data_IF_491802353659
#
_entry.id   IF_491802353659
#
_cell.length_a   1.000
_cell.length_b   1.000
_cell.length_c   1.000
_cell.angle_alpha   90.00
_cell.angle_beta   90.00
_cell.angle_gamma   90.00
#
_symmetry.space_group_name_H-M   'P 1'
#
loop_
_entity.id
_entity.type
_entity.pdbx_description
1 polymer ?
#
# COMPACT_ATOMS: atom_id res chain seq x y z
N UNK A 1 18.74 0.47 10.34
CA UNK A 1 17.90 1.86 9.54
C UNK A 1 16.85 2.54 10.05
N UNK A 2 16.72 3.80 10.30
CA UNK A 2 15.43 4.89 10.54
C UNK A 2 14.46 4.70 9.15
N UNK A 3 13.18 4.62 9.81
CA UNK A 3 12.55 4.28 9.09
C UNK A 3 11.19 4.77 9.24
N UNK A 4 10.76 5.71 7.88
CA UNK A 4 9.54 6.65 8.16
C UNK A 4 8.14 6.18 7.51
N UNK A 5 7.24 5.83 8.64
CA UNK A 5 6.33 4.98 7.73
C UNK A 5 4.79 5.57 7.80
N UNK A 6 4.32 5.56 6.49
CA UNK A 6 2.78 6.83 6.40
C UNK A 6 1.43 5.20 6.40
N UNK A 7 0.46 5.16 7.41
CA UNK A 7 -0.11 3.96 7.47
C UNK A 7 0.02 3.37 8.28
N UNK A 8 1.26 3.59 9.28
CA UNK A 8 1.57 2.13 10.25
C UNK A 8 0.55 1.70 10.54
N UNK A 9 -0.99 2.55 11.63
CA UNK A 9 -2.42 2.10 12.06
C UNK A 9 -2.92 0.78 11.47
N UNK A 10 -2.73 1.19 9.93
CA UNK A 10 -3.42 0.22 8.78
C UNK A 10 -3.12 -1.37 8.91
N UNK A 11 -4.43 -1.89 8.05
CA UNK A 11 -3.76 -3.50 8.05
C UNK A 11 -2.42 -3.75 7.50
N UNK A 12 -2.07 -3.38 6.09
CA UNK A 12 -0.60 -4.02 5.64
C UNK A 12 0.69 -3.16 6.80
N UNK A 13 0.46 -1.90 6.98
CA UNK A 13 1.38 -0.92 7.71
C UNK A 13 1.74 -1.33 9.22
N UNK A 14 0.89 -1.94 9.89
CA UNK A 14 1.30 -2.67 11.32
C UNK A 14 2.18 -3.77 10.60
N UNK A 15 1.56 -4.58 10.43
CA UNK A 15 2.30 -5.61 9.84
C UNK A 15 4.16 -5.67 8.97
N UNK A 16 3.95 -4.35 8.27
CA UNK A 16 5.28 -3.78 8.15
C UNK A 16 6.01 -3.17 9.14
N UNK A 17 5.39 -2.44 9.58
CA UNK A 17 5.57 -1.83 10.98
C UNK A 17 6.59 -3.09 11.92
N UNK A 18 5.82 -3.80 12.30
CA UNK A 18 6.53 -5.02 13.62
C UNK A 18 7.23 -5.53 12.27
N UNK A 19 7.30 -6.01 10.97
CA UNK A 19 8.41 -6.89 10.35
C UNK A 19 10.00 -5.69 10.30
N UNK A 20 9.43 -4.50 10.65
CA UNK A 20 10.95 -3.48 10.57
C UNK A 20 11.20 -3.66 11.85
N UNK A 21 10.53 -3.46 13.02
CA UNK A 21 10.81 -3.70 14.29
C UNK A 21 11.66 -4.72 14.80
N UNK A 22 11.02 -6.40 14.34
CA UNK A 22 11.88 -7.32 14.56
C UNK A 22 12.94 -7.62 13.87
N UNK A 23 13.35 -6.67 12.70
CA UNK A 23 14.97 -6.77 12.17
C UNK A 23 15.90 -5.73 12.83
N UNK A 24 15.11 -5.43 13.97
CA UNK A 24 15.90 -4.09 14.66
C UNK A 24 15.94 -2.71 14.30
N UNK A 25 15.39 -2.24 13.28
CA UNK A 25 15.45 -1.15 12.98
C UNK A 25 14.64 -0.17 13.50
N UNK A 26 14.93 0.90 13.53
CA UNK A 26 14.11 2.07 14.01
C UNK A 26 12.82 2.49 13.74
N UNK A 27 11.70 2.19 14.02
CA UNK A 27 10.49 3.11 13.09
C UNK A 27 9.75 4.06 13.46
N UNK A 28 9.91 5.29 12.76
CA UNK A 28 8.89 6.38 13.18
C UNK A 28 7.74 6.22 12.33
N UNK A 29 6.43 6.36 12.66
CA UNK A 29 5.22 6.20 12.46
C UNK A 29 4.46 7.53 11.88
N UNK A 30 4.01 7.91 11.14
CA UNK A 30 2.82 8.94 10.81
C UNK A 30 1.49 8.09 11.45
N UNK A 31 0.79 9.22 12.39
CA UNK A 31 -0.12 8.88 12.99
C UNK A 31 -1.57 10.19 12.96
N UNK A 32 -2.50 10.57 12.76
CA UNK A 32 -3.74 11.40 12.67
C UNK A 32 -4.08 11.56 14.18
N UNK A 33 -3.68 10.51 14.95
CA UNK A 33 -3.94 10.60 16.70
C UNK A 33 -3.73 9.98 17.40
N UNK A 34 -2.55 9.60 18.22
CA UNK A 34 -1.69 8.54 19.41
C UNK A 34 -3.00 7.75 19.68
N UNK A 35 -4.14 7.98 20.65
CA UNK A 35 -5.03 7.74 20.88
C UNK A 35 -5.36 6.28 19.95
N UNK A 36 -5.12 6.41 19.00
CA UNK A 36 -5.37 4.89 18.34
C UNK A 36 -4.44 4.29 17.54
N UNK A 37 -3.15 4.51 18.04
CA UNK A 37 -1.77 3.93 17.66
C UNK A 37 -1.45 2.90 18.87
N UNK A 38 -2.06 2.52 20.06
CA UNK A 38 -1.72 1.48 20.86
C UNK A 38 -0.51 0.05 20.42
N UNK A 39 -0.94 -0.36 19.29
CA UNK A 39 -0.48 -1.47 18.76
C UNK A 39 0.95 -1.01 18.13
N UNK A 40 0.77 -0.22 17.76
CA UNK A 40 2.88 0.40 17.37
C UNK A 40 3.46 1.40 18.14
N UNK A 41 2.63 1.53 19.80
CA UNK A 41 3.35 1.59 20.56
C UNK A 41 3.99 0.59 21.82
N UNK A 42 3.27 -0.64 21.41
CA UNK A 42 3.88 -1.70 22.07
C UNK A 42 5.01 -2.28 21.54
N UNK A 43 4.55 -2.05 19.85
CA UNK A 43 5.91 -2.18 19.15
C UNK A 43 7.42 -2.21 19.59
N UNK A 44 7.39 -0.61 19.97
CA UNK A 44 8.38 0.58 20.29
C UNK A 44 8.43 1.60 18.75
N UNK A 45 7.52 1.89 17.95
CA UNK A 45 7.45 2.31 17.46
C UNK A 45 7.50 4.33 17.77
N UNK A 46 8.33 5.09 17.01
CA UNK A 46 7.97 6.38 17.77
C UNK A 46 6.97 6.99 16.90
N UNK A 47 6.01 7.11 17.22
CA UNK A 47 4.91 7.92 16.78
C UNK A 47 4.90 9.81 16.15
N UNK A 48 4.32 9.91 15.29
CA UNK A 48 4.93 11.54 15.17
C UNK A 48 3.48 11.70 14.62
N UNK A 49 3.18 12.76 15.35
CA UNK A 49 1.12 13.30 14.71
C UNK A 49 1.14 14.31 13.31
N UNK A 50 0.18 13.80 12.69
CA UNK A 50 -0.23 14.76 11.82
C UNK A 50 -0.81 13.95 10.48
N UNK A 51 -0.87 14.46 8.84
CA UNK A 51 -1.93 13.80 8.15
C UNK A 51 -0.77 14.29 6.86
N UNK A 52 -1.31 13.90 5.87
CA UNK A 52 -0.69 13.54 4.56
C UNK A 52 -1.08 15.13 3.53
N UNK A 53 -1.17 15.62 4.50
CA UNK A 53 -2.12 17.57 3.58
C UNK A 53 -0.42 18.28 3.57
N UNK A 54 0.62 18.20 4.14
CA UNK A 54 1.71 19.40 3.97
C UNK A 54 3.04 18.61 3.70
N UNK A 55 3.47 18.69 2.37
CA UNK A 55 4.86 18.06 2.07
C UNK A 55 5.98 18.84 2.96
N UNK A 56 5.78 20.53 3.89
CA UNK A 56 7.17 20.90 4.66
C UNK A 56 6.63 20.24 5.53
N UNK A 57 5.26 19.96 6.29
CA UNK A 57 5.61 19.25 7.41
C UNK A 57 5.81 17.58 7.49
N UNK A 58 5.61 16.52 6.23
CA UNK A 58 6.01 15.41 6.39
C UNK A 58 7.22 15.43 5.96
N UNK A 59 8.38 16.68 5.12
CA UNK A 59 9.46 16.44 5.15
C UNK A 59 10.43 16.64 6.22
N UNK A 60 10.19 17.73 7.04
CA UNK A 60 10.48 17.95 8.82
C UNK A 60 10.37 16.56 9.22
N UNK A 61 9.34 15.42 9.95
CA UNK A 61 8.96 14.59 9.90
C UNK A 61 9.93 13.45 9.53
N UNK A 62 9.90 13.15 8.34
CA UNK A 62 11.16 12.49 7.36
C UNK A 62 12.71 12.68 8.20
N UNK A 63 13.08 13.77 8.38
CA UNK A 63 14.20 14.56 8.49
C UNK A 63 15.13 13.36 9.40
N UNK A 64 16.69 13.07 9.05
CA UNK A 64 16.93 11.76 9.97
C UNK A 64 16.75 10.44 9.55
N UNK A 65 15.71 10.25 8.40
CA UNK A 65 15.18 8.99 8.21
C UNK A 65 16.32 8.17 6.58
N UNK A 66 16.23 7.02 7.12
CA UNK A 66 17.21 6.58 6.31
C UNK A 66 16.14 5.45 4.79
N UNK A 67 14.76 5.67 4.97
CA UNK A 67 13.58 4.81 4.02
C UNK A 67 12.44 5.75 4.46
N UNK A 68 11.51 5.72 3.65
CA UNK A 68 10.36 6.33 3.52
C UNK A 68 9.39 4.86 3.18
N UNK A 69 8.27 4.88 3.50
CA UNK A 69 7.56 3.64 3.42
C UNK A 69 5.85 4.04 3.55
N UNK A 70 5.34 4.43 2.22
CA UNK A 70 4.42 5.19 1.64
C UNK A 70 3.26 4.15 1.78
N UNK A 71 2.61 3.47 3.16
CA UNK A 71 1.59 2.25 2.39
C UNK A 71 0.07 3.40 3.26
N UNK A 72 0.06 4.58 3.30
CA UNK A 72 -1.28 5.33 3.82
C UNK A 72 -2.00 5.12 2.01
N UNK A 73 -3.57 4.69 2.79
CA UNK A 73 -4.32 4.80 1.67
C UNK A 73 -5.53 4.50 1.83
N UNK A 74 -6.79 5.12 1.53
CA UNK A 74 -8.03 4.53 1.97
C UNK A 74 -8.76 3.50 0.83
N UNK A 75 -9.47 2.59 1.18
CA UNK A 75 -9.90 1.69 0.52
C UNK A 75 -11.74 1.70 0.55
N UNK A 76 -12.16 2.07 0.16
CA UNK A 76 -13.51 1.88 0.44
C UNK A 76 -14.08 1.78 -1.42
N UNK A 77 -15.16 1.18 -1.17
CA UNK A 77 -16.09 0.63 -2.89
C UNK A 77 -17.23 1.12 -2.43
N UNK A 78 -18.06 1.68 -3.60
CA UNK A 78 -19.30 1.98 -3.40
C UNK A 78 -19.80 3.06 -2.47
N UNK A 79 -18.87 4.21 -2.92
CA UNK A 79 -19.09 5.21 -1.99
C UNK A 79 -19.76 6.33 -2.73
N UNK A 80 -20.67 7.35 -1.85
CA UNK A 80 -21.23 8.53 -2.04
C UNK A 80 -20.61 9.68 -3.12
N UNK A 81 -20.77 10.34 -3.75
CA UNK A 81 -20.60 11.15 -4.11
C UNK A 81 -19.74 12.23 -3.60
N UNK A 82 -20.51 12.32 -2.20
CA UNK A 82 -19.88 13.58 -1.34
C UNK A 82 -18.43 13.58 -0.52
N UNK A 83 -18.23 12.26 -0.45
CA UNK A 83 -17.14 11.64 0.09
C UNK A 83 -15.91 11.23 -0.79
N UNK A 84 -15.90 11.69 -1.92
CA UNK A 84 -15.01 11.27 -3.41
C UNK A 84 -14.09 12.03 -3.30
N UNK A 85 -13.96 13.57 -2.41
CA UNK A 85 -13.05 14.49 -2.65
C UNK A 85 -12.26 14.22 -1.41
N UNK A 86 -12.39 13.41 -0.46
CA UNK A 86 -11.79 13.11 1.30
C UNK A 86 -11.02 11.63 0.54
N UNK A 87 -11.64 11.06 -0.65
CA UNK A 87 -10.75 9.78 -1.15
C UNK A 87 -9.35 10.37 -2.29
N UNK A 88 -9.66 11.30 -2.70
CA UNK A 88 -8.96 11.76 -3.79
C UNK A 88 -7.66 12.64 -3.12
N UNK A 89 -8.16 12.74 -2.22
CA UNK A 89 -7.28 14.03 -1.09
C UNK A 89 -5.92 12.65 -0.82
N UNK A 90 -6.53 11.90 0.24
CA UNK A 90 -5.80 10.79 1.35
C UNK A 90 -4.64 9.82 -0.14
N UNK A 91 -5.70 9.50 -1.18
CA UNK A 91 -4.93 8.32 -2.08
C UNK A 91 -4.00 9.35 -3.35
N UNK A 92 -4.33 10.30 -4.00
CA UNK A 92 -3.57 11.05 -5.26
C UNK A 92 -3.27 12.49 -4.12
N UNK A 93 -3.20 13.03 -3.74
CA UNK A 93 -2.90 14.24 -3.30
C UNK A 93 -1.52 13.80 -2.34
N UNK A 94 -2.45 13.31 -1.11
CA UNK A 94 -1.47 13.08 0.04
C UNK A 94 -0.04 11.69 -1.14
N UNK A 95 -0.27 10.59 -1.76
CA UNK A 95 0.72 10.02 -2.16
C UNK A 95 1.52 11.13 -3.44
N UNK A 96 1.47 12.28 -3.81
CA UNK A 96 2.01 13.09 -4.22
C UNK A 96 2.81 13.69 -2.86
N UNK A 97 2.15 14.24 -2.29
CA UNK A 97 2.71 14.92 -0.96
C UNK A 97 3.91 14.17 -0.29
N UNK A 98 3.75 13.14 -0.06
CA UNK A 98 4.73 12.23 0.67
C UNK A 98 6.02 11.72 -0.36
N UNK A 99 5.99 11.76 -1.63
CA UNK A 99 6.69 11.81 -2.52
C UNK A 99 7.34 12.65 -2.59
N UNK A 100 7.10 13.64 -2.63
CA UNK A 100 7.90 15.43 -2.61
C UNK A 100 8.31 15.34 -1.42
N UNK A 101 7.60 15.38 -0.18
CA UNK A 101 8.28 15.51 1.45
C UNK A 101 9.79 14.46 1.12
N UNK A 102 9.93 12.93 0.80
CA UNK A 102 10.66 12.47 0.63
C UNK A 102 11.97 12.64 0.12
N UNK A 103 11.82 13.50 -1.14
CA UNK A 103 12.74 14.41 -2.10
C UNK A 103 13.33 15.33 -1.49
N UNK A 104 12.63 16.20 -1.06
CA UNK A 104 12.76 17.85 -0.12
C UNK A 104 13.97 17.39 1.14
N UNK A 105 13.16 15.98 1.69
CA UNK A 105 14.00 15.39 3.25
C UNK A 105 15.35 14.66 2.82
N UNK A 106 15.74 14.32 1.54
CA UNK A 106 16.84 14.01 1.26
C UNK A 106 16.87 11.97 0.77
N UNK A 107 15.63 11.60 1.37
CA UNK A 107 15.27 10.17 1.99
C UNK A 107 15.92 9.52 0.30
N UNK A 108 17.16 8.74 1.09
CA UNK A 108 17.82 7.86 0.03
C UNK A 108 17.32 6.48 -0.76
N UNK A 109 15.97 6.15 -0.08
CA UNK A 109 15.20 5.48 -0.52
C UNK A 109 13.77 5.70 -0.34
N UNK A 110 12.79 5.77 -1.20
CA UNK A 110 11.10 5.04 -0.70
C UNK A 110 10.48 4.11 -1.30
N UNK A 111 9.57 3.61 -0.08
CA UNK A 111 8.74 2.46 -0.98
C UNK A 111 7.36 3.38 -1.12
N UNK A 112 6.48 2.77 -2.44
CA UNK A 112 5.43 3.71 -2.30
C UNK A 112 4.13 2.23 -2.60
N UNK A 113 3.59 1.97 -1.43
CA UNK A 113 2.34 0.96 -1.93
C UNK A 113 1.57 1.53 -3.00
N UNK A 114 1.34 0.74 -4.07
CA UNK A 114 0.04 0.74 -5.02
C UNK A 114 -0.87 0.00 -5.10
N UNK A 115 -1.13 -0.71 -5.69
CA UNK A 115 -2.13 -2.04 -5.77
C UNK A 115 -1.93 -2.56 -7.38
N UNK A 116 -1.99 -4.04 -7.41
CA UNK A 116 -2.87 -4.64 -8.69
C UNK A 116 -4.29 -3.89 -9.57
N UNK A 117 -4.57 -3.18 -8.72
CA UNK A 117 -5.63 -2.53 -9.24
C UNK A 117 -5.19 -1.64 -10.35
N UNK A 118 -3.97 -1.03 -10.21
CA UNK A 118 -3.59 0.08 -11.35
C UNK A 118 -3.30 -0.94 -12.62
N UNK A 119 -3.57 -1.84 -12.65
CA UNK A 119 -3.84 -2.52 -14.43
C UNK A 119 -4.86 -2.59 -14.89
N UNK A 120 -5.92 -1.96 -14.01
CA UNK A 120 -7.55 -2.05 -14.82
C UNK A 120 -8.28 -3.51 -15.03
N UNK A 121 -8.65 -3.63 -16.05
CA UNK A 121 -9.29 -4.92 -16.83
C UNK A 121 -8.17 -5.42 -17.86
N UNK A 122 -8.07 -6.47 -17.27
CA UNK A 122 -7.13 -7.22 -18.20
C UNK A 122 -7.52 -7.97 -19.71
N UNK A 123 -8.85 -8.30 -19.25
CA UNK A 123 -9.48 -9.10 -20.21
C UNK A 123 -9.01 -10.24 -20.22
N UNK A 124 -8.97 -11.09 -18.98
CA UNK A 124 -8.44 -12.62 -18.60
C UNK A 124 -7.06 -12.52 -18.86
N UNK A 125 -6.21 -11.50 -19.32
CA UNK A 125 -4.64 -12.02 -19.34
C UNK A 125 -3.88 -11.68 -18.79
N UNK A 126 -3.24 -12.65 -18.49
CA UNK A 126 -1.66 -12.63 -17.60
C UNK A 126 -0.79 -11.37 -17.49
N UNK A 127 -0.26 -10.55 -16.82
CA UNK A 127 0.57 -9.71 -16.77
C UNK A 127 1.33 -9.72 -15.92
N UNK A 128 2.32 -8.51 -16.10
CA UNK A 128 3.31 -7.69 -15.52
C UNK A 128 3.06 -6.61 -15.42
N UNK A 129 4.59 -6.03 -14.76
CA UNK A 129 5.08 -5.12 -14.08
C UNK A 129 5.35 -4.35 -15.76
N UNK A 130 5.21 -4.32 -16.97
CA UNK A 130 5.27 -3.81 -17.95
C UNK A 130 4.22 -3.57 -18.39
N UNK A 131 2.66 -4.24 -18.09
CA UNK A 131 1.92 -4.01 -18.77
C UNK A 131 1.00 -2.81 -18.41
N UNK A 132 0.72 -1.84 -19.35
CA UNK A 132 -0.04 -0.42 -19.15
C UNK A 132 -1.41 -0.92 -19.65
N UNK A 133 -2.37 -0.18 -18.59
CA UNK A 133 -4.09 0.25 -18.85
C UNK A 133 -4.23 0.95 -19.73
N UNK A 134 -5.27 0.06 -20.41
CA UNK A 134 -5.10 1.04 -21.89
C UNK A 134 -6.41 2.29 -21.76
N UNK A 135 -6.13 2.97 -22.62
CA UNK A 135 -6.29 4.56 -23.17
C UNK A 135 -7.66 4.69 -24.12
N UNK A 136 -8.71 5.13 -23.45
CA UNK A 136 -8.90 5.73 -21.98
C UNK A 136 -9.62 5.19 -21.62
N UNK A 137 -8.40 5.14 -19.84
CA UNK A 137 -8.88 4.18 -18.82
C UNK A 137 -10.42 4.21 -18.47
N UNK A 138 -11.12 2.54 -18.54
CA UNK A 138 -12.26 2.37 -17.46
C UNK A 138 -11.98 2.20 -15.61
N UNK A 139 -12.97 2.22 -15.23
CA UNK A 139 -12.73 2.34 -13.45
C UNK A 139 -14.03 1.71 -13.36
N UNK A 140 -13.63 0.72 -12.59
CA UNK A 140 -15.15 -0.20 -11.37
C UNK A 140 -15.46 0.92 -10.53
N UNK A 141 -14.54 1.58 -10.40
CA UNK A 141 -14.61 2.32 -8.79
C UNK A 141 -13.93 3.94 -8.66
N UNK A 142 -14.44 4.30 -7.74
CA UNK A 142 -13.83 5.53 -7.72
C UNK A 142 -12.55 5.48 -6.95
N UNK A 143 -12.43 4.34 -6.37
CA UNK A 143 -11.08 3.83 -5.40
C UNK A 143 -10.17 2.91 -6.39
N UNK A 144 -10.33 2.62 -7.42
CA UNK A 144 -9.52 2.06 -8.69
C UNK A 144 -8.84 3.54 -8.88
N UNK A 145 -9.86 4.32 -9.69
CA UNK A 145 -9.44 5.35 -10.26
C UNK A 145 -8.25 6.12 -9.33
N UNK A 146 -8.69 6.12 -8.17
CA UNK A 146 -8.03 7.17 -7.62
C UNK A 146 -6.46 5.99 -6.86
N UNK A 147 -6.63 5.01 -7.17
CA UNK A 147 -5.28 3.70 -7.12
C UNK A 147 -4.45 3.75 -8.32
N UNK A 148 -5.08 4.37 -9.35
CA UNK A 148 -4.86 4.79 -10.66
C UNK A 148 -3.73 5.79 -11.06
N UNK A 149 -4.25 6.61 -10.72
CA UNK A 149 -3.60 8.42 -10.29
C UNK A 149 -2.54 8.18 -9.71
N UNK A 150 -2.29 7.37 -8.49
CA UNK A 150 -1.47 7.80 -7.63
C UNK A 150 -0.48 6.96 -8.04
N UNK A 151 -0.52 5.67 -8.78
CA UNK A 151 0.23 4.91 -9.20
C UNK A 151 1.43 5.56 -10.73
N UNK A 152 0.01 6.22 -11.58
CA UNK A 152 0.79 7.02 -12.44
C UNK A 152 1.86 7.81 -12.20
N UNK A 153 1.25 9.11 -10.81
CA UNK A 153 2.04 10.36 -10.18
C UNK A 153 3.20 9.27 -9.45
N UNK A 154 3.15 8.13 -9.08
CA UNK A 154 4.49 7.76 -8.86
C UNK A 154 5.83 6.98 -9.49
N UNK A 155 5.26 6.77 -10.96
CA UNK A 155 5.49 6.37 -12.20
C UNK A 155 6.55 7.46 -12.49
N UNK A 156 6.04 8.54 -13.13
CA UNK A 156 6.13 10.17 -13.61
C UNK A 156 7.14 10.36 -12.45
N UNK A 157 7.36 10.58 -11.24
CA UNK A 157 8.23 10.99 -10.21
C UNK A 157 9.62 10.28 -10.49
N UNK A 158 9.50 9.05 -10.44
CA UNK A 158 10.13 8.10 -10.65
C UNK A 158 11.11 8.22 -11.80
N UNK A 159 10.37 8.22 -12.82
CA UNK A 159 11.22 8.91 -14.28
C UNK A 159 11.45 10.38 -14.47
N UNK A 160 10.99 10.97 -13.29
CA UNK A 160 11.68 12.46 -13.11
C UNK A 160 12.77 12.65 -12.01
N UNK A 161 13.60 11.00 -11.46
CA UNK A 161 14.51 11.11 -11.01
C UNK A 161 14.20 10.85 -9.14
N UNK A 162 12.73 10.89 -8.58
CA UNK A 162 12.71 10.27 -7.44
C UNK A 162 13.19 9.19 -7.08
N UNK A 163 13.41 8.86 -5.97
CA UNK A 163 14.53 7.36 -5.14
C UNK A 163 12.78 6.69 -4.83
N UNK A 164 12.65 6.29 -5.64
CA UNK A 164 10.79 5.45 -5.28
C UNK A 164 11.16 4.27 -6.03
N UNK A 165 10.65 3.36 -5.25
CA UNK A 165 10.36 1.50 -5.70
C UNK A 165 8.85 1.85 -5.47
N UNK A 166 8.07 1.19 -6.45
CA UNK A 166 6.58 1.02 -6.57
C UNK A 166 6.41 -0.59 -5.78
N UNK A 167 5.40 -0.91 -5.08
CA UNK A 167 4.90 -2.27 -4.93
C UNK A 167 3.81 -1.97 -5.15
N UNK A 168 3.00 -3.34 -5.69
CA UNK A 168 1.41 -3.70 -6.50
C UNK A 168 0.92 -5.06 -5.86
N UNK A 169 0.64 -5.01 -4.88
CA UNK A 169 0.30 -5.85 -3.64
C UNK A 169 -1.20 -6.60 -4.32
N UNK A 170 -1.69 -7.55 -4.21
CA UNK A 170 -2.77 -8.51 -4.92
C UNK A 170 -3.66 -7.98 -3.91
N UNK A 171 -4.62 -9.07 -4.15
CA UNK A 171 -5.73 -9.09 -2.91
C UNK A 171 -5.04 -9.26 -1.48
N UNK A 172 -4.85 -8.88 -0.48
CA UNK A 172 -4.21 -8.77 0.55
C UNK A 172 -5.04 -9.80 1.84
N UNK A 173 -4.89 -10.74 2.52
CA UNK A 173 -5.51 -11.10 3.46
C UNK A 173 -4.76 -11.52 4.64
N UNK A 174 -5.64 -11.70 5.93
CA UNK A 174 -4.63 -12.31 7.01
C UNK A 174 -5.48 -11.78 8.18
N UNK A 175 -4.52 -11.82 9.50
CA UNK A 175 -4.85 -11.42 10.59
C UNK A 175 -5.82 -10.05 10.75
N UNK A 176 -6.31 -9.67 11.55
CA UNK A 176 -7.19 -8.29 11.20
C UNK A 176 -7.33 -7.77 10.17
N UNK A 177 -7.46 -8.50 9.11
CA UNK A 177 -8.57 -8.05 7.81
C UNK A 177 -9.83 -7.81 8.41
N UNK A 178 -10.21 -6.91 7.88
CA UNK A 178 -11.96 -6.20 8.08
C UNK A 178 -12.61 -5.71 6.89
N UNK A 179 -11.55 -6.40 5.76
CA UNK A 179 -12.47 -6.27 4.12
C UNK A 179 -13.35 -7.45 3.82
N UNK A 180 -14.32 -7.45 2.96
CA UNK A 180 -15.06 -8.52 2.47
C UNK A 180 -14.47 -9.89 2.42
N UNK A 181 -13.13 -9.84 1.69
CA UNK A 181 -12.60 -10.92 1.92
C UNK A 181 -12.23 -11.28 3.38
N UNK A 182 -11.50 -10.80 4.04
CA UNK A 182 -11.55 -11.05 5.77
C UNK A 182 -12.82 -12.17 5.99
N UNK A 183 -14.22 -11.19 5.98
CA UNK A 183 -15.19 -11.62 5.85
C UNK A 183 -15.52 -13.16 5.77
N UNK A 184 -15.38 -13.09 4.59
CA UNK A 184 -15.29 -14.42 3.90
C UNK A 184 -14.45 -15.74 4.30
N UNK A 185 -12.94 -15.20 4.60
CA UNK A 185 -12.40 -16.24 5.15
C UNK A 185 -12.82 -16.86 6.48
N UNK A 186 -13.27 -15.54 7.57
CA UNK A 186 -13.70 -15.91 9.23
C UNK A 186 -14.64 -16.13 8.93
N UNK A 187 -15.69 -16.52 7.97
CA UNK A 187 -17.07 -17.48 7.78
C UNK A 187 -16.55 -18.49 7.68
N UNK A 188 -15.94 -18.66 6.95
CA UNK A 188 -15.26 -20.65 6.09
C UNK A 188 -14.74 -21.05 7.35
N UNK A 189 -13.87 -20.29 7.96
CA UNK A 189 -13.09 -20.89 8.94
C UNK A 189 -13.40 -21.33 10.10
N UNK A 190 -14.97 -20.79 10.17
CA UNK A 190 -16.09 -20.97 11.15
C UNK A 190 -17.21 -21.66 10.79
N UNK A 191 -17.47 -22.27 9.67
CA UNK A 191 -18.22 -23.02 9.04
C UNK A 191 -19.65 -22.36 9.14
N UNK A 192 -19.32 -21.14 8.59
CA UNK A 192 -20.86 -20.42 8.74
C UNK A 192 -21.11 -20.01 7.37
N UNK A 193 -19.86 -19.70 6.35
CA UNK A 193 -20.18 -19.48 4.78
C UNK A 193 -21.41 -20.08 4.49
N UNK A 194 -22.30 -19.67 4.02
CA UNK A 194 -24.14 -20.19 3.45
C UNK A 194 -23.73 -20.27 2.03
N UNK A 195 -22.93 -19.19 1.44
CA UNK A 195 -22.15 -19.21 -0.31
C UNK A 195 -21.50 -18.23 -0.78
N UNK A 196 -20.98 -19.29 -1.69
CA UNK A 196 -19.55 -18.25 -2.25
C UNK A 196 -20.41 -17.47 -3.58
N UNK A 197 -20.34 -16.15 -3.70
CA UNK A 197 -20.40 -15.34 -4.62
C UNK A 197 -19.25 -15.50 -5.31
N UNK A 198 -19.68 -15.74 -6.82
CA UNK A 198 -18.62 -15.58 -7.78
C UNK A 198 -17.59 -16.70 -7.69
N UNK A 199 -17.65 -18.08 -7.41
CA UNK A 199 -16.92 -19.04 -7.42
C UNK A 199 -16.00 -19.19 -8.02
N UNK A 200 -16.09 -18.87 -9.51
CA UNK A 200 -15.50 -18.94 -10.56
C UNK A 200 -14.10 -17.45 -10.27
N UNK A 201 -14.33 -16.88 -9.55
CA UNK A 201 -13.74 -15.39 -9.86
C UNK A 201 -12.11 -15.57 -9.36
N UNK A 202 -11.32 -15.81 -10.21
CA UNK A 202 -9.80 -15.46 -10.45
C UNK A 202 -9.35 -14.58 -9.15
N UNK A 203 -8.71 -15.02 -8.08
CA UNK A 203 -8.28 -13.74 -7.04
C UNK A 203 -6.69 -14.05 -6.70
N UNK A 204 -5.90 -13.07 -7.08
CA UNK A 204 -4.36 -13.10 -7.25
C UNK A 204 -4.52 -12.70 -5.13
N UNK A 205 -4.64 -14.09 -4.66
CA UNK A 205 -4.52 -13.80 -3.12
C UNK A 205 -2.89 -13.59 -2.58
N UNK A 206 -2.32 -13.18 -1.56
CA UNK A 206 -1.19 -12.89 -1.10
C UNK A 206 -1.48 -12.87 0.89
N UNK A 207 -0.23 -12.96 1.37
CA UNK A 207 -0.52 -13.02 3.22
C UNK A 207 -0.23 -11.19 3.12
N UNK A 208 -0.60 -10.97 4.27
CA UNK A 208 -0.16 -9.57 5.02
C UNK A 208 1.20 -10.03 5.89
N UNK A 209 1.50 -10.54 5.90
CA UNK A 209 2.90 -10.90 6.26
C UNK A 209 4.25 -10.94 5.21
N UNK A 210 3.63 -11.26 3.50
CA UNK A 210 4.18 -11.94 2.35
C UNK A 210 4.62 -10.75 1.84
N UNK A 211 3.31 -9.69 2.12
CA UNK A 211 3.29 -8.47 1.50
C UNK A 211 4.54 -7.89 2.46
N UNK A 212 4.54 -7.37 3.92
CA UNK A 212 5.24 -6.77 4.50
C UNK A 212 6.59 -6.74 4.21
N UNK A 213 6.97 -8.38 3.88
CA UNK A 213 7.91 -9.16 3.63
C UNK A 213 8.65 -8.71 2.41
N UNK A 214 7.53 -8.61 1.34
CA UNK A 214 8.15 -8.16 -0.23
C UNK A 214 7.87 -6.48 -0.13
N UNK A 215 7.37 -5.63 0.36
CA UNK A 215 8.39 -4.27 0.55
C UNK A 215 9.56 -4.24 1.44
N UNK A 216 9.62 -4.80 2.58
CA UNK A 216 11.01 -4.76 3.01
C UNK A 216 12.07 -5.70 2.08
N UNK A 217 12.05 -6.03 0.79
CA UNK A 217 12.97 -6.69 -0.16
C UNK A 217 12.84 -6.24 -1.57
N UNK A 218 12.08 -5.04 -1.59
CA UNK A 218 11.73 -3.79 -2.70
C UNK A 218 12.80 -3.01 -1.95
N UNK A 219 12.43 -2.47 -1.21
CA UNK A 219 13.85 -1.61 -0.10
C UNK A 219 15.23 -2.05 -0.23
N UNK A 220 14.93 -3.28 0.09
CA UNK A 220 16.65 -3.75 0.20
C UNK A 220 17.21 -4.05 -1.21
N UNK A 221 16.28 -4.53 -2.17
CA UNK A 221 16.52 -5.12 -3.72
C UNK A 221 16.11 -4.61 -4.56
N UNK A 222 15.16 -3.79 -4.52
CA UNK A 222 14.01 -3.02 -5.83
C UNK A 222 15.68 -2.02 -6.82
N UNK A 223 14.89 -2.32 -7.53
CA UNK A 223 15.91 -1.02 -8.78
C UNK A 223 14.69 0.16 -8.52
N UNK A 224 15.19 1.55 -8.48
CA UNK A 224 14.76 2.85 -8.42
C UNK A 224 14.02 2.45 -9.70
N UNK A 225 13.04 2.91 -9.70
CA UNK A 225 11.89 4.00 -10.12
C UNK A 225 11.28 2.29 -11.25
N UNK A 226 11.59 1.61 -10.26
CA UNK A 226 11.08 -0.09 -10.82
C UNK A 226 9.65 -0.55 -10.15
N UNK A 227 8.97 -1.44 -10.56
CA UNK A 227 7.26 -1.75 -10.05
C UNK A 227 7.66 -3.36 -9.70
N UNK A 228 6.97 -3.71 -8.32
CA UNK A 228 6.81 -4.86 -8.03
C UNK A 228 5.68 -5.63 -8.33
N UNK A 229 5.15 -6.46 -8.71
CA UNK A 229 3.62 -7.15 -8.01
C UNK A 229 4.06 -7.99 -6.78
N UNK A 230 3.75 -7.91 -6.03
CA UNK A 230 3.62 -8.94 -4.97
C UNK A 230 1.86 -9.90 -4.87
N UNK A 231 1.98 -11.29 -5.11
CA UNK A 231 1.37 -12.29 -4.62
C UNK A 231 2.08 -13.21 -4.54
N UNK A 232 1.13 -14.23 -3.96
CA UNK A 232 1.66 -15.93 -3.50
C UNK A 232 1.73 -16.41 -4.91
N UNK A 233 2.46 -16.81 -5.15
CA UNK A 233 3.11 -17.90 -6.36
C UNK A 233 1.68 -19.07 -6.97
N UNK A 234 0.94 -18.75 -7.62
CA UNK A 234 0.21 -20.05 -8.29
C UNK A 234 1.12 -21.30 -8.43
N UNK A 235 0.67 -21.97 -7.86
CA UNK A 235 1.30 -23.72 -8.16
C UNK A 235 0.65 -23.91 -9.48
N UNK A 236 1.09 -24.20 -10.85
CA UNK A 236 0.14 -24.84 -11.48
C UNK A 236 -0.43 -25.62 -11.40
N UNK A 237 -1.96 -25.91 -11.58
CA UNK A 237 -2.70 -27.07 -11.50
C UNK A 237 -2.19 -28.05 -11.84
N UNK A 238 -2.08 -29.32 -11.10
CA UNK A 238 -1.56 -30.33 -11.79
C UNK A 238 -3.06 -30.87 -12.60
N UNK A 239 -2.09 -30.45 -14.14
CA UNK A 239 -3.18 -31.57 -15.15
C UNK A 239 -3.26 -32.78 -14.70
#
# INVERSE_FOLDING_TARGET
MRAFVTGGGGFIGLALARRLRERGDAVRTLVRTRTRADALDEIGCELVEGDLSSTQKLAEQMAGCDAAFHVAGVYRVGIPPSVRPAMYEANVTGTTNVLDAATAAGIPRTVAVSTINAFGNTAGRVVDETYRRPEPPEYVSFYDETKHLAHLDAEARAAAGARVVIVQPGQVYGPADHSAIGGLVRQAAAGTLRALTFPDLGLNMVHVDDVASGICLAHDRGGLGESYVLVARSRPSAS
#
